data_IF_335341614346
#
_entry.id   IF_335341614346
#
_cell.length_a   1.000
_cell.length_b   1.000
_cell.length_c   1.000
_cell.angle_alpha   90.00
_cell.angle_beta   90.00
_cell.angle_gamma   90.00
#
_symmetry.space_group_name_H-M   'P 1'
#
loop_
_entity.id
_entity.type
_entity.pdbx_description
1 polymer ?
#
# COMPACT_ATOMS: atom_id res chain seq x y z
N UNK A 1 0.03 24.31 -11.02
CA UNK A 1 1.10 23.18 -11.40
C UNK A 1 1.48 22.55 -10.33
N UNK A 2 1.63 21.24 -10.78
CA UNK A 2 1.73 20.10 -9.57
C UNK A 2 3.09 19.34 -9.48
N UNK A 3 3.99 20.05 -8.56
CA UNK A 3 5.48 18.84 -8.57
C UNK A 3 5.51 17.51 -8.11
N UNK A 4 5.10 16.71 -9.46
CA UNK A 4 5.82 15.58 -9.44
C UNK A 4 6.91 15.24 -8.39
N UNK A 5 7.35 15.20 -7.60
CA UNK A 5 8.71 14.31 -6.96
C UNK A 5 9.02 13.17 -6.67
N UNK A 6 9.19 11.88 -7.49
CA UNK A 6 9.89 10.96 -7.75
C UNK A 6 11.21 10.67 -6.57
N UNK A 7 11.56 10.40 -5.48
CA UNK A 7 12.95 9.97 -5.15
C UNK A 7 12.93 8.43 -5.09
N UNK A 8 13.89 8.30 -5.65
CA UNK A 8 14.31 6.75 -6.52
C UNK A 8 15.14 5.84 -4.80
N UNK A 9 14.12 5.26 -4.04
CA UNK A 9 14.74 4.52 -3.12
C UNK A 9 13.48 3.58 -2.51
N UNK A 10 13.68 2.37 -2.34
CA UNK A 10 13.01 1.40 -2.63
C UNK A 10 12.60 0.26 -1.43
N UNK A 11 11.75 0.80 -0.68
CA UNK A 11 11.18 -0.16 0.71
C UNK A 11 11.57 -1.66 1.06
N UNK A 12 11.71 -1.66 2.22
CA UNK A 12 11.34 -2.59 2.95
C UNK A 12 10.26 -2.77 4.33
N UNK A 13 9.24 -3.62 3.27
CA UNK A 13 7.97 -3.43 4.03
C UNK A 13 7.92 -3.99 5.48
N UNK A 14 8.61 -3.82 6.27
CA UNK A 14 7.80 -4.50 8.23
C UNK A 14 6.60 -4.50 8.04
N UNK A 15 5.52 -5.64 8.12
CA UNK A 15 4.79 -5.19 8.34
C UNK A 15 4.48 -4.85 9.73
N UNK A 16 3.62 -3.49 9.92
CA UNK A 16 3.53 -3.05 11.40
C UNK A 16 2.21 -4.35 12.20
N UNK A 17 2.77 -4.41 13.10
CA UNK A 17 1.73 -5.31 13.95
C UNK A 17 0.86 -4.08 14.17
N UNK A 18 -0.90 -5.20 14.42
CA UNK A 18 -2.22 -4.45 15.76
C UNK A 18 -1.29 -3.59 16.61
N UNK A 19 -0.72 -4.27 17.33
CA UNK A 19 0.13 -3.57 18.46
C UNK A 19 0.74 -2.21 18.47
N UNK A 20 1.45 -2.29 17.24
CA UNK A 20 2.20 -1.31 17.03
C UNK A 20 1.77 -0.01 16.63
N UNK A 21 0.60 0.02 15.59
CA UNK A 21 -0.37 0.82 15.73
C UNK A 21 -1.19 1.55 16.50
N UNK A 22 -1.48 0.69 17.90
CA UNK A 22 -2.04 1.24 18.78
C UNK A 22 -1.09 2.27 19.85
N UNK A 23 -0.31 1.99 19.91
CA UNK A 23 0.66 2.85 20.57
C UNK A 23 0.96 4.59 19.61
N UNK A 24 0.53 4.71 18.80
CA UNK A 24 0.91 6.22 18.30
C UNK A 24 0.02 7.10 18.01
N UNK A 25 -1.15 6.63 18.32
CA UNK A 25 -2.38 7.83 18.44
C UNK A 25 -2.42 9.21 19.48
N UNK A 26 -0.72 9.79 19.68
CA UNK A 26 -0.65 10.32 20.58
C UNK A 26 -0.28 12.43 19.83
N UNK A 27 -1.64 12.83 19.61
CA UNK A 27 -1.42 14.11 19.22
C UNK A 27 -0.31 14.62 17.99
N UNK A 28 -0.48 13.88 16.64
CA UNK A 28 0.75 13.59 15.93
C UNK A 28 0.03 15.24 15.07
N UNK A 29 0.43 15.74 14.48
CA UNK A 29 0.42 16.67 13.81
C UNK A 29 0.07 16.18 12.08
N UNK A 30 -0.32 16.36 11.24
CA UNK A 30 -0.24 16.06 9.70
C UNK A 30 1.27 16.19 9.57
N UNK A 31 1.93 14.95 8.80
CA UNK A 31 3.14 14.68 8.40
C UNK A 31 3.41 15.28 7.44
N UNK A 32 4.26 16.35 7.54
CA UNK A 32 5.00 17.49 6.73
C UNK A 32 5.41 16.70 5.48
N UNK A 33 6.01 17.55 4.26
CA UNK A 33 5.99 16.74 2.73
C UNK A 33 8.17 16.70 3.38
N UNK A 34 8.25 17.58 3.52
CA UNK A 34 10.06 17.80 4.01
C UNK A 34 9.78 16.62 5.08
N UNK A 35 9.31 16.35 6.10
CA UNK A 35 9.25 15.18 7.09
C UNK A 35 9.14 13.85 5.84
N UNK A 36 8.97 13.54 5.11
CA UNK A 36 8.78 12.39 4.41
C UNK A 36 9.95 11.95 3.61
N UNK A 37 10.45 12.97 2.87
CA UNK A 37 11.44 12.98 2.21
C UNK A 37 12.70 12.91 2.85
N UNK A 38 12.80 12.88 4.12
CA UNK A 38 14.14 12.83 5.01
C UNK A 38 13.54 11.50 6.06
N UNK A 39 12.43 11.08 5.86
CA UNK A 39 12.02 9.82 6.72
C UNK A 39 12.46 8.47 5.16
N UNK A 40 12.56 8.70 4.63
CA UNK A 40 12.94 8.20 2.91
C UNK A 40 14.08 8.37 3.08
N UNK A 41 15.17 8.99 3.27
CA UNK A 41 16.41 9.10 3.05
C UNK A 41 17.34 8.73 4.11
N UNK A 42 16.76 8.56 5.30
CA UNK A 42 16.91 7.71 6.68
C UNK A 42 16.78 6.29 6.44
N UNK A 43 16.07 6.04 5.58
CA UNK A 43 15.74 4.08 5.35
C UNK A 43 14.75 3.90 6.28
N UNK A 44 13.71 4.55 6.39
CA UNK A 44 12.72 4.20 7.14
C UNK A 44 12.29 3.60 7.79
N UNK A 45 13.51 4.15 9.00
CA UNK A 45 13.54 3.61 10.41
C UNK A 45 12.22 3.06 11.41
N UNK A 46 11.15 4.00 10.90
CA UNK A 46 10.25 4.10 11.89
C UNK A 46 8.40 4.03 11.08
N UNK A 47 7.64 3.47 11.57
CA UNK A 47 5.90 3.64 10.30
C UNK A 47 5.87 4.96 10.57
N UNK A 48 4.93 5.41 9.18
CA UNK A 48 4.38 6.70 8.88
C UNK A 48 3.24 5.85 10.15
N UNK A 49 2.24 7.47 10.72
CA UNK A 49 0.72 7.04 11.78
C UNK A 49 -0.24 7.41 10.47
N UNK A 50 -1.59 7.00 11.05
CA UNK A 50 -2.50 7.78 10.54
C UNK A 50 -3.38 8.22 11.64
N UNK A 51 -4.78 8.93 11.26
CA UNK A 51 -5.32 9.79 12.18
C UNK A 51 -5.71 8.30 13.22
N UNK A 52 -7.13 9.18 13.93
CA UNK A 52 -7.47 8.41 14.65
C UNK A 52 -8.60 7.23 13.75
N UNK A 53 -9.49 8.20 12.86
CA UNK A 53 -10.71 7.29 12.69
C UNK A 53 -9.87 6.41 11.00
N UNK A 54 -9.13 6.80 10.27
CA UNK A 54 -8.82 6.31 9.51
C UNK A 54 -7.58 4.55 10.31
N UNK A 55 -7.21 4.79 11.36
CA UNK A 55 -6.07 3.71 11.88
C UNK A 55 -7.76 2.86 12.59
N UNK A 56 -8.71 3.50 13.01
CA UNK A 56 -9.86 2.47 13.28
C UNK A 56 -10.15 1.90 12.11
N UNK A 57 -10.84 2.36 10.93
CA UNK A 57 -11.07 1.89 9.65
C UNK A 57 -10.69 0.62 8.95
N UNK A 58 -8.94 0.81 9.18
CA UNK A 58 -7.82 0.61 8.90
C UNK A 58 -7.71 -1.25 10.09
N UNK A 59 -7.84 -1.06 11.35
CA UNK A 59 -7.79 -2.23 11.66
C UNK A 59 -9.26 -3.17 11.71
N UNK A 60 -10.41 -2.34 11.28
CA UNK A 60 -11.52 -2.84 10.78
C UNK A 60 -11.52 -3.91 9.62
N UNK A 61 -11.33 -3.10 8.17
CA UNK A 61 -10.77 -3.98 7.18
C UNK A 61 -9.67 -5.28 7.52
N UNK A 62 -8.76 -4.54 8.52
CA UNK A 62 -7.98 -6.00 8.72
C UNK A 62 -8.19 -7.28 8.99
N UNK A 63 -9.37 -7.05 9.82
CA UNK A 63 -10.52 -8.16 10.42
C UNK A 63 -11.06 -8.89 9.76
N UNK A 64 -11.58 -8.23 8.78
CA UNK A 64 -12.65 -8.75 7.49
C UNK A 64 -11.48 -9.52 6.56
N UNK A 65 -10.61 -8.99 6.59
CA UNK A 65 -9.73 -9.42 5.69
C UNK A 65 -8.97 -10.25 6.06
N UNK A 66 -8.68 -10.47 7.36
CA UNK A 66 -8.00 -11.85 8.16
C UNK A 66 -9.35 -12.89 8.34
N UNK A 67 -10.42 -12.68 8.37
CA UNK A 67 -11.89 -13.40 8.06
C UNK A 67 -11.95 -14.39 6.99
N UNK A 68 -11.95 -13.71 6.04
CA UNK A 68 -12.27 -14.39 4.88
C UNK A 68 -11.12 -14.57 3.99
N UNK A 69 -9.63 -14.10 3.82
CA UNK A 69 -8.72 -14.35 3.32
C UNK A 69 -7.76 -15.30 4.02
N UNK A 70 -6.57 -16.47 3.15
CA UNK A 70 -5.79 -17.00 4.32
C UNK A 70 -4.33 -15.92 4.39
N UNK A 71 -4.63 -14.84 3.59
CA UNK A 71 -3.55 -13.73 3.76
C UNK A 71 -3.59 -12.72 2.91
N UNK A 72 -3.44 -11.39 3.00
CA UNK A 72 -3.44 -10.54 2.99
C UNK A 72 -3.34 -9.75 1.27
N UNK A 73 -1.76 -11.19 0.72
CA UNK A 73 -1.27 -11.32 -0.58
C UNK A 73 -2.39 -12.05 -1.09
N UNK A 74 -2.94 -12.85 -0.79
CA UNK A 74 -4.33 -13.47 -1.28
C UNK A 74 -5.43 -12.53 -1.51
N UNK A 75 -5.76 -11.31 -0.80
CA UNK A 75 -6.60 -10.63 -0.88
C UNK A 75 -6.65 -9.56 -1.73
N UNK A 76 -4.75 -9.33 -2.01
CA UNK A 76 -4.64 -7.88 -2.99
C UNK A 76 -4.44 -8.66 -3.93
N UNK A 77 -4.46 -9.84 -4.86
CA UNK A 77 -4.06 -10.67 -5.59
C UNK A 77 -5.60 -10.54 -6.25
N UNK A 78 -6.77 -11.28 -5.76
CA UNK A 78 -8.07 -11.53 -6.00
C UNK A 78 -8.28 -10.31 -6.72
N UNK A 79 -8.79 -8.76 -5.55
CA UNK A 79 -9.14 -7.73 -5.57
C UNK A 79 -9.00 -6.82 -6.17
N UNK A 80 -7.56 -6.67 -6.29
CA UNK A 80 -6.82 -5.96 -7.31
C UNK A 80 -6.45 -6.50 -8.75
N UNK A 81 -5.28 -7.57 -8.29
CA UNK A 81 -4.86 -8.14 -9.67
C UNK A 81 -5.64 -9.27 -10.51
N UNK A 82 -6.61 -9.23 -10.17
CA UNK A 82 -7.96 -10.01 -10.83
C UNK A 82 -7.60 -11.75 -10.35
N UNK A 83 -6.85 -11.84 -9.69
CA UNK A 83 -6.39 -13.60 -9.68
C UNK A 83 -7.50 -14.72 -9.60
N UNK A 84 -7.79 -15.31 -10.04
CA UNK A 84 -8.68 -16.52 -9.74
C UNK A 84 -8.82 -17.01 -8.27
N UNK A 85 -10.00 -17.49 -7.79
CA UNK A 85 -10.32 -17.88 -6.48
C UNK A 85 -10.47 -19.39 -6.39
N UNK A 86 -10.11 -19.84 -5.01
CA UNK A 86 -9.65 -21.13 -4.66
C UNK A 86 -10.08 -20.92 -3.34
N UNK A 87 -10.75 -22.14 -2.45
CA UNK A 87 -10.74 -22.19 -0.99
C UNK A 87 -9.48 -23.28 -0.33
N UNK A 88 -9.02 -22.64 0.56
CA UNK A 88 -8.00 -23.69 1.11
C UNK A 88 -9.19 -24.49 2.18
N UNK A 89 -8.13 -25.79 2.23
CA UNK A 89 -9.28 -26.51 2.74
C UNK A 89 -9.09 -26.87 4.20
N UNK A 90 -7.87 -26.55 5.09
CA UNK A 90 -8.14 -26.74 6.24
C UNK A 90 -8.58 -25.63 6.94
N UNK A 91 -8.50 -24.19 6.28
CA UNK A 91 -8.60 -22.73 7.19
C UNK A 91 -10.48 -22.65 6.55
N UNK A 92 -10.67 -23.07 5.32
CA UNK A 92 -11.81 -22.86 4.43
C UNK A 92 -12.24 -20.73 4.03
N UNK A 93 -10.72 -20.50 3.99
CA UNK A 93 -10.32 -19.15 3.60
C UNK A 93 -9.94 -19.11 2.13
N UNK A 94 -10.46 -18.23 0.98
CA UNK A 94 -10.27 -18.00 0.31
C UNK A 94 -8.77 -17.42 -0.09
N UNK A 95 -8.05 -18.40 -0.85
CA UNK A 95 -6.60 -18.59 -1.62
C UNK A 95 -6.66 -18.15 -3.19
N UNK A 96 -5.39 -17.20 -3.11
CA UNK A 96 -5.41 -16.54 -4.63
C UNK A 96 -4.75 -17.66 -5.74
N UNK A 97 -5.15 -17.97 -6.52
CA UNK A 97 -4.25 -19.17 -7.69
C UNK A 97 -4.06 -18.33 -9.07
N UNK A 98 -3.11 -18.70 -9.71
CA UNK A 98 -2.76 -17.97 -10.78
C UNK A 98 -3.85 -17.67 -11.83
N UNK A 99 -4.51 -17.08 -12.51
CA UNK A 99 -5.37 -16.68 -13.91
C UNK A 99 -4.46 -16.40 -15.04
N UNK A 100 -5.57 -17.18 -16.27
CA UNK A 100 -5.21 -15.96 -17.41
C UNK A 100 -5.53 -14.41 -17.35
N UNK A 101 -6.51 -14.78 -16.67
CA UNK A 101 -7.18 -13.25 -16.60
C UNK A 101 -6.86 -12.35 -16.00
N UNK A 102 -5.71 -12.44 -14.99
CA UNK A 102 -4.82 -11.54 -14.08
C UNK A 102 -4.54 -10.62 -15.03
N UNK A 103 -4.37 -9.34 -14.24
CA UNK A 103 -3.58 -7.86 -14.39
C UNK A 103 -2.02 -8.20 -14.48
N UNK A 104 -1.33 -8.20 -15.42
CA UNK A 104 -0.06 -8.40 -15.57
C UNK A 104 0.91 -6.68 -15.21
N UNK A 105 0.47 -5.75 -15.31
CA UNK A 105 0.29 -4.17 -15.60
C UNK A 105 0.51 -3.96 -14.32
N UNK A 106 1.09 -3.18 -14.15
CA UNK A 106 1.41 -2.37 -12.47
C UNK A 106 0.12 -1.66 -12.66
N UNK A 107 -0.97 -1.76 -11.46
CA UNK A 107 -1.82 -1.38 -11.34
C UNK A 107 -1.57 0.42 -10.19
N UNK A 108 -1.92 1.45 -10.57
CA UNK A 108 -1.59 2.90 -9.26
C UNK A 108 -3.64 2.82 -9.00
N UNK A 109 -3.35 2.79 -7.18
CA UNK A 109 -4.32 3.05 -6.70
C UNK A 109 -4.58 4.06 -5.70
N UNK A 110 -5.17 4.83 -5.53
CA UNK A 110 -5.41 5.91 -3.94
C UNK A 110 -5.41 4.40 -2.95
N UNK A 111 -4.66 4.84 -1.76
CA UNK A 111 -4.54 4.29 -0.93
C UNK A 111 -5.80 4.85 0.16
N UNK A 112 -6.62 3.33 0.42
CA UNK A 112 -7.75 3.11 0.93
C UNK A 112 -7.82 3.49 2.51
N UNK A 113 -6.77 3.72 2.47
CA UNK A 113 -6.29 4.31 4.50
C UNK A 113 -5.12 4.54 4.24
N UNK A 114 -4.92 6.03 4.18
CA UNK A 114 -4.26 7.20 3.52
C UNK A 114 -3.34 7.00 5.12
N UNK A 115 -1.96 7.71 5.30
CA UNK A 115 -1.52 7.79 6.25
C UNK A 115 -1.76 9.47 6.68
N UNK A 116 -2.12 9.90 7.49
CA UNK A 116 -2.42 11.46 8.12
C UNK A 116 -1.73 12.33 7.36
N UNK A 117 -1.53 12.37 6.43
CA UNK A 117 -0.60 13.74 5.27
C UNK A 117 -0.95 14.95 5.56
N UNK A 118 0.18 15.92 5.08
CA UNK A 118 -0.49 17.46 4.95
C UNK A 118 -1.14 17.55 3.65
N UNK A 119 -2.24 18.98 4.05
CA UNK A 119 -3.13 18.94 2.97
C UNK A 119 -2.01 19.61 1.27
N UNK A 120 -2.44 18.48 0.64
CA UNK A 120 -1.93 18.53 -1.14
C UNK A 120 -1.34 17.68 -1.11
N UNK A 121 -0.77 16.88 -0.35
CA UNK A 121 -0.09 15.28 -0.23
C UNK A 121 -0.72 14.14 -0.79
N UNK A 122 -1.20 13.44 -1.72
CA UNK A 122 -1.80 12.27 -1.62
C UNK A 122 -1.00 10.80 -1.56
N UNK A 123 -1.43 9.60 -0.78
CA UNK A 123 -0.95 8.19 -0.92
C UNK A 123 -1.38 7.85 -1.49
N UNK A 124 -1.06 7.29 -2.37
CA UNK A 124 -0.73 6.11 -3.78
C UNK A 124 -0.33 4.57 -3.56
N UNK A 125 -0.64 3.60 -3.76
CA UNK A 125 -0.23 2.59 -4.05
C UNK A 125 -0.15 1.89 -5.57
N UNK A 126 0.86 1.35 -5.67
CA UNK A 126 1.23 0.59 -6.39
C UNK A 126 1.11 -0.58 -6.92
N UNK A 127 0.46 -2.06 -7.02
CA UNK A 127 0.01 -3.01 -7.10
C UNK A 127 0.96 -3.89 -8.30
N UNK A 128 1.89 -4.44 -8.16
CA UNK A 128 2.56 -5.35 -9.21
C UNK A 128 3.07 -6.90 -8.48
N UNK A 129 2.44 -7.88 -8.93
CA UNK A 129 3.01 -9.54 -9.26
C UNK A 129 3.20 -10.12 -10.74
N UNK A 130 4.04 -10.74 -10.17
CA UNK A 130 5.89 -10.90 -9.39
C UNK A 130 5.95 -9.19 -9.02
N UNK A 131 6.94 -9.06 -8.03
CA UNK A 131 7.46 -7.72 -7.84
C UNK A 131 8.41 -8.04 -8.53
N UNK A 132 8.87 -6.37 -9.81
CA UNK A 132 9.29 -6.33 -10.62
C UNK A 132 10.99 -6.43 -9.67
N UNK A 133 12.21 -6.67 -11.01
CA UNK A 133 13.09 -6.80 -10.65
C UNK A 133 13.84 -5.01 -10.61
N UNK A 134 13.31 -3.80 -11.29
CA UNK A 134 13.80 -2.67 -11.19
C UNK A 134 12.64 -1.88 -10.90
N UNK A 135 11.56 -1.74 -9.58
CA UNK A 135 10.49 -1.36 -9.20
C UNK A 135 10.98 -0.10 -9.87
N UNK A 136 11.51 1.04 -9.95
CA UNK A 136 12.02 2.37 -10.14
C UNK A 136 11.74 2.30 -11.73
N UNK A 137 11.80 1.90 -12.89
CA UNK A 137 11.36 1.41 -13.97
C UNK A 137 10.10 1.69 -14.48
N UNK A 138 9.06 0.89 -13.43
CA UNK A 138 7.69 0.33 -13.41
C UNK A 138 6.82 1.78 -12.98
N UNK A 139 7.31 2.48 -11.85
CA UNK A 139 6.88 3.62 -10.89
C UNK A 139 7.10 4.78 -11.90
N UNK A 140 7.77 4.92 -12.37
CA UNK A 140 8.42 6.13 -13.73
C UNK A 140 6.85 5.81 -14.83
N UNK A 141 6.74 4.83 -15.42
CA UNK A 141 5.92 4.29 -15.93
C UNK A 141 4.46 4.33 -15.68
N UNK A 142 4.40 3.91 -14.88
CA UNK A 142 2.56 4.17 -14.05
C UNK A 142 2.85 5.78 -13.65
N UNK A 143 3.49 6.72 -13.30
CA UNK A 143 3.28 8.11 -13.26
C UNK A 143 2.82 8.83 -14.13
N UNK A 144 3.82 8.48 -14.99
CA UNK A 144 4.05 9.20 -16.30
C UNK A 144 2.65 9.10 -17.42
N UNK A 145 1.86 7.73 -17.17
CA UNK A 145 0.85 7.01 -17.82
C UNK A 145 -0.56 8.28 -16.95
N UNK A 146 -0.43 8.04 -15.57
CA UNK A 146 -1.67 8.58 -15.06
C UNK A 146 -1.87 10.11 -14.76
N UNK A 147 -0.84 10.81 -14.69
CA UNK A 147 -1.00 11.80 -14.48
C UNK A 147 -0.58 12.89 -15.57
N UNK A 148 -0.43 12.25 -17.21
CA UNK A 148 0.45 13.06 -18.19
C UNK A 148 1.20 14.12 -18.28
N UNK A 149 2.34 13.77 -17.56
CA UNK A 149 3.55 14.40 -17.28
C UNK A 149 4.21 14.46 -19.23
N UNK A 150 3.82 14.87 -19.90
CA UNK A 150 4.19 15.37 -21.41
C UNK A 150 4.87 16.80 -21.33
#
# INVERSE_FOLDING_TARGET
>A
MWNIFIKKSFFHLRFISTNDLASTVAINKPIEWNYLIKWLENGQKHPLWRDEQQTQSYIEHQKLVSKEYRSINDFIRINYLKWDVDLDKSSQKRIAIPSVNSIKEALLTPNAFPYYLADGIQHWLIWCDPKPKEPENIIEQVINKEFDLE
#
